data_IF_127010163885
#
_entry.id   IF_127010163885
#
_cell.length_a   1.000
_cell.length_b   1.000
_cell.length_c   1.000
_cell.angle_alpha   90.00
_cell.angle_beta   90.00
_cell.angle_gamma   90.00
#
_symmetry.space_group_name_H-M   'P 1'
#
loop_
_entity.id
_entity.type
_entity.pdbx_description
1 polymer ?
#
# COMPACT_ATOMS: atom_id res chain seq x y z
N UNK A 1 -64.80 -10.72 -24.15
CA UNK A 1 -64.44 -11.98 -23.32
C UNK A 1 -63.47 -11.75 -22.39
N UNK A 2 -63.43 -11.31 -21.23
CA UNK A 2 -62.54 -10.64 -20.22
C UNK A 2 -62.01 -12.02 -19.37
N UNK A 3 -61.02 -11.46 -19.26
CA UNK A 3 -59.65 -12.49 -18.55
C UNK A 3 -59.48 -11.21 -17.79
N UNK A 4 -59.75 -10.75 -16.55
CA UNK A 4 -58.90 -10.49 -14.98
C UNK A 4 -57.89 -11.07 -14.58
N UNK A 5 -56.93 -10.48 -14.45
CA UNK A 5 -55.82 -10.65 -13.94
C UNK A 5 -55.86 -10.22 -12.02
N UNK A 6 -56.26 -10.78 -11.28
CA UNK A 6 -55.94 -10.00 -9.93
C UNK A 6 -54.20 -10.55 -9.42
N UNK A 7 -53.62 -8.69 -9.34
CA UNK A 7 -52.56 -8.37 -8.48
C UNK A 7 -52.89 -8.37 -7.09
N UNK A 8 -52.36 -9.66 -5.98
CA UNK A 8 -52.20 -9.42 -5.37
C UNK A 8 -51.01 -8.60 -4.78
N UNK A 9 -51.73 -7.75 -3.78
CA UNK A 9 -50.84 -6.82 -2.95
C UNK A 9 -49.62 -7.60 -1.99
N UNK A 10 -47.96 -7.60 -2.51
CA UNK A 10 -47.46 -7.87 -1.44
C UNK A 10 -46.70 -5.93 -0.74
N UNK A 11 -47.29 -6.45 0.60
CA UNK A 11 -46.70 -5.44 1.68
C UNK A 11 -45.25 -5.66 2.00
N UNK A 12 -44.80 -4.07 1.62
CA UNK A 12 -43.44 -4.29 2.10
C UNK A 12 -43.49 -3.69 2.97
N UNK A 13 -42.73 -4.17 4.14
CA UNK A 13 -42.53 -3.49 5.32
C UNK A 13 -41.14 -2.90 5.90
N UNK A 14 -41.31 -1.31 5.99
CA UNK A 14 -39.72 -0.31 6.06
C UNK A 14 -39.04 -0.87 7.17
N UNK A 15 -38.17 -1.75 6.60
CA UNK A 15 -37.10 -2.32 7.26
C UNK A 15 -35.65 -1.04 7.35
N UNK A 16 -36.22 0.32 7.69
CA UNK A 16 -35.04 0.92 7.63
C UNK A 16 -35.11 1.62 9.06
N UNK A 17 -34.76 1.07 10.17
CA UNK A 17 -34.47 0.96 11.62
C UNK A 17 -33.28 0.30 11.26
N UNK A 18 -33.25 -0.81 11.14
CA UNK A 18 -32.33 -1.51 11.84
C UNK A 18 -30.66 -1.37 11.30
N UNK A 19 -30.62 -0.88 10.06
CA UNK A 19 -29.17 -0.79 9.47
C UNK A 19 -28.42 0.45 10.29
N UNK A 20 -29.01 1.47 10.77
CA UNK A 20 -28.20 2.13 11.28
C UNK A 20 -27.57 2.13 12.87
N UNK A 21 -28.82 1.00 13.39
CA UNK A 21 -28.46 0.51 14.67
C UNK A 21 -26.88 -0.40 14.46
N UNK A 22 -26.84 -1.19 13.06
CA UNK A 22 -25.80 -2.09 13.43
C UNK A 22 -24.49 -1.61 12.95
N UNK A 23 -24.84 -0.79 12.20
CA UNK A 23 -23.52 0.19 11.50
C UNK A 23 -22.62 1.03 12.91
N UNK A 24 -23.90 1.79 13.65
CA UNK A 24 -22.92 2.27 15.05
C UNK A 24 -22.32 1.23 15.82
N UNK A 25 -22.79 0.23 16.09
CA UNK A 25 -22.52 -1.19 17.01
C UNK A 25 -21.11 -1.82 16.52
N UNK A 26 -20.92 -1.78 15.14
CA UNK A 26 -20.07 -2.26 14.50
C UNK A 26 -18.91 -0.97 14.70
N UNK A 27 -18.80 -0.05 14.49
CA UNK A 27 -18.18 1.27 14.63
C UNK A 27 -17.99 0.74 16.45
N UNK A 28 -18.63 0.84 17.36
CA UNK A 28 -18.40 0.93 18.70
C UNK A 28 -17.62 -0.33 19.14
N UNK A 29 -17.59 -1.39 17.85
CA UNK A 29 -16.88 -3.48 18.47
C UNK A 29 -15.91 -2.73 17.93
N UNK A 30 -15.55 -2.33 16.30
CA UNK A 30 -14.40 -1.89 16.30
C UNK A 30 -13.33 -1.13 16.67
N UNK A 31 -13.34 -0.10 17.19
CA UNK A 31 -13.20 1.10 18.11
C UNK A 31 -13.15 -0.20 19.64
N UNK A 32 -13.81 -0.76 20.11
CA UNK A 32 -13.41 -1.85 21.15
C UNK A 32 -12.74 -2.61 20.91
N UNK A 33 -12.54 -3.50 19.68
CA UNK A 33 -11.03 -4.37 19.04
C UNK A 33 -10.12 -3.19 18.89
N UNK A 34 -9.94 -2.09 18.44
CA UNK A 34 -8.99 -1.58 18.39
C UNK A 34 -8.02 -0.88 19.56
N UNK A 35 -8.91 -0.78 20.83
CA UNK A 35 -8.82 -0.47 21.94
C UNK A 35 -8.15 -1.85 22.78
N UNK A 36 -9.30 -3.12 22.31
CA UNK A 36 -8.32 -3.87 23.03
C UNK A 36 -7.25 -4.37 22.58
N UNK A 37 -6.86 -4.34 21.16
CA UNK A 37 -5.47 -5.10 20.72
C UNK A 37 -4.34 -3.70 20.97
N UNK A 38 -4.74 -2.87 20.72
CA UNK A 38 -3.50 -1.95 21.78
C UNK A 38 -3.47 -2.24 23.23
N UNK A 39 -4.48 -2.68 23.51
CA UNK A 39 -4.19 -3.04 25.41
C UNK A 39 -3.47 -4.55 25.39
N UNK A 40 -3.84 -5.40 24.50
CA UNK A 40 -3.07 -6.88 24.35
C UNK A 40 -2.12 -6.46 23.57
N UNK A 41 -2.06 -5.72 22.76
CA UNK A 41 -0.35 -5.36 22.34
C UNK A 41 0.42 -4.89 23.68
N UNK A 42 -0.31 -3.77 24.10
CA UNK A 42 0.96 -3.63 25.42
C UNK A 42 1.01 -4.62 26.25
N UNK A 43 0.14 -5.53 26.80
CA UNK A 43 0.69 -6.61 27.77
C UNK A 43 1.24 -7.43 27.35
N UNK A 44 1.24 -7.78 25.72
CA UNK A 44 2.52 -8.75 24.93
C UNK A 44 3.69 -8.37 24.61
N UNK A 45 3.80 -6.72 24.64
CA UNK A 45 5.45 -6.25 24.87
C UNK A 45 5.55 -6.29 26.06
N UNK A 46 4.96 -6.18 27.99
CA UNK A 46 5.63 -6.30 28.87
C UNK A 46 5.98 -7.94 28.99
N UNK A 47 5.23 -8.81 28.14
CA UNK A 47 5.84 -10.31 28.05
C UNK A 47 7.16 -10.39 27.21
N UNK A 48 7.22 -9.58 26.33
CA UNK A 48 8.49 -9.85 25.94
C UNK A 48 9.66 -9.33 25.71
N UNK A 49 9.41 -8.43 27.06
CA UNK A 49 10.83 -7.94 27.26
C UNK A 49 11.54 -9.22 28.25
N UNK A 50 11.00 -10.05 28.75
CA UNK A 50 11.66 -11.59 29.69
C UNK A 50 12.13 -12.62 28.99
N UNK A 51 11.65 -12.60 27.69
CA UNK A 51 12.06 -13.61 26.84
C UNK A 51 13.36 -13.20 26.26
N UNK A 52 14.76 -14.12 26.83
CA UNK A 52 15.91 -14.35 26.45
C UNK A 52 15.86 -14.66 24.54
N UNK A 53 16.50 -13.48 24.27
CA UNK A 53 16.85 -13.54 22.79
C UNK A 53 16.98 -15.22 22.48
N UNK A 54 16.22 -15.66 21.39
CA UNK A 54 15.99 -17.02 20.75
C UNK A 54 17.41 -16.81 19.64
N UNK A 55 18.41 -17.02 19.78
CA UNK A 55 19.40 -17.52 19.27
C UNK A 55 19.20 -18.50 18.32
N UNK A 56 19.27 -18.09 16.95
CA UNK A 56 19.59 -18.42 15.59
C UNK A 56 18.21 -19.41 14.86
N UNK A 57 16.86 -19.05 15.66
CA UNK A 57 15.64 -19.79 14.46
C UNK A 57 15.43 -18.39 13.48
N UNK A 58 16.21 -18.21 12.30
CA UNK A 58 15.65 -17.42 11.35
C UNK A 58 14.28 -17.88 11.39
N UNK A 59 13.54 -17.13 10.65
CA UNK A 59 12.05 -16.79 10.23
C UNK A 59 11.97 -17.29 9.05
N UNK A 60 10.91 -17.83 8.80
CA UNK A 60 10.43 -18.52 7.20
C UNK A 60 11.06 -17.18 6.21
N UNK A 61 10.18 -16.37 6.43
CA UNK A 61 10.88 -14.70 5.32
C UNK A 61 12.37 -14.41 5.39
N UNK A 62 13.00 -14.18 6.73
CA UNK A 62 14.44 -14.12 6.47
C UNK A 62 14.99 -15.07 5.75
N UNK A 63 14.54 -16.99 5.91
CA UNK A 63 15.40 -17.76 5.50
C UNK A 63 15.09 -17.26 3.64
N UNK A 64 13.82 -17.16 3.55
CA UNK A 64 13.25 -16.81 1.72
C UNK A 64 14.13 -15.61 1.27
N UNK A 65 14.53 -14.91 2.00
CA UNK A 65 15.54 -13.34 1.60
C UNK A 65 16.91 -14.11 1.65
N UNK A 66 17.25 -14.57 2.85
CA UNK A 66 18.72 -15.02 2.75
C UNK A 66 19.09 -16.00 1.99
N UNK A 67 17.89 -16.69 0.80
CA UNK A 67 18.28 -17.97 -0.21
C UNK A 67 17.96 -17.45 -1.29
N UNK A 68 17.28 -16.70 -1.47
CA UNK A 68 17.23 -15.30 -2.72
C UNK A 68 18.51 -14.92 -3.02
N UNK A 69 19.15 -13.97 -1.75
CA UNK A 69 20.86 -13.45 -1.85
C UNK A 69 21.60 -14.61 -1.87
N UNK A 70 21.84 -15.78 -1.22
CA UNK A 70 22.56 -16.57 -2.00
C UNK A 70 22.44 -17.47 -3.67
N UNK A 71 21.06 -17.09 -3.77
CA UNK A 71 21.12 -17.40 -5.20
C UNK A 71 21.56 -16.52 -6.69
N UNK A 72 22.30 -15.14 -6.09
CA UNK A 72 22.36 -14.29 -6.89
C UNK A 72 23.82 -14.65 -7.70
N UNK A 73 23.55 -14.58 -8.63
CA UNK A 73 25.15 -14.64 -9.50
C UNK A 73 25.80 -13.65 -9.92
N UNK A 74 27.08 -13.34 -9.36
CA UNK A 74 27.85 -12.60 -9.13
C UNK A 74 29.04 -12.73 -10.39
N UNK A 75 28.83 -11.33 -10.90
CA UNK A 75 29.53 -11.52 -12.14
C UNK A 75 30.60 -10.43 -11.98
N UNK A 76 31.75 -10.78 -11.81
CA UNK A 76 33.05 -10.04 -11.55
C UNK A 76 33.59 -9.33 -12.80
N UNK A 77 33.81 -8.03 -12.74
CA UNK A 77 34.20 -7.19 -14.43
C UNK A 77 35.53 -7.11 -14.31
N UNK A 78 36.58 -7.47 -14.14
CA UNK A 78 38.15 -8.18 -14.00
C UNK A 78 38.51 -9.40 -13.64
N UNK A 79 40.32 -9.16 -13.25
CA UNK A 79 40.61 -10.53 -13.24
C UNK A 79 41.21 -11.03 -11.46
N UNK A 80 40.34 -10.04 -10.71
CA UNK A 80 40.47 -10.40 -9.08
C UNK A 80 39.10 -11.19 -8.81
N UNK A 81 38.73 -12.29 -8.21
CA UNK A 81 38.32 -13.00 -7.48
C UNK A 81 38.11 -12.06 -6.23
N UNK A 82 36.83 -11.48 -6.22
CA UNK A 82 36.71 -10.54 -4.44
C UNK A 82 36.18 -12.28 -3.89
N UNK A 83 36.01 -11.75 -2.75
CA UNK A 83 35.83 -12.72 -1.41
C UNK A 83 34.74 -12.67 -1.28
N UNK A 84 33.98 -14.26 -1.10
CA UNK A 84 32.59 -14.09 -1.18
C UNK A 84 31.87 -13.58 0.43
N UNK A 85 32.75 -13.36 1.28
CA UNK A 85 32.35 -12.34 2.07
C UNK A 85 32.28 -10.64 1.76
N UNK A 86 32.42 -10.50 1.06
CA UNK A 86 32.70 -9.20 0.28
C UNK A 86 31.42 -8.95 -0.38
N UNK A 87 31.05 -9.50 -1.40
CA UNK A 87 29.81 -9.74 -1.71
C UNK A 87 28.53 -10.20 -1.47
N UNK A 88 28.80 -11.01 0.20
CA UNK A 88 27.47 -10.56 0.72
C UNK A 88 27.67 -9.87 1.42
N UNK A 89 28.66 -8.92 2.04
CA UNK A 89 28.31 -7.91 2.73
C UNK A 89 27.77 -6.71 1.20
N UNK A 90 27.68 -6.96 0.14
CA UNK A 90 27.42 -6.11 -0.76
C UNK A 90 26.05 -6.43 -1.04
N UNK A 91 25.19 -7.59 -1.11
CA UNK A 91 24.03 -7.84 -1.20
C UNK A 91 23.40 -7.35 0.39
N UNK A 92 23.82 -7.87 1.60
CA UNK A 92 23.37 -7.05 3.11
C UNK A 92 23.27 -6.10 2.87
N UNK A 93 24.02 -5.11 2.26
CA UNK A 93 23.77 -3.36 2.62
C UNK A 93 22.77 -3.40 1.79
N UNK A 94 22.25 -3.91 0.75
CA UNK A 94 21.66 -3.66 -0.42
C UNK A 94 20.11 -3.89 0.47
N UNK A 95 20.43 -5.09 0.95
CA UNK A 95 18.99 -4.99 1.39
C UNK A 95 18.58 -4.24 2.86
N UNK A 96 19.61 -3.87 3.71
CA UNK A 96 19.26 -3.29 5.00
C UNK A 96 18.56 -1.48 4.41
N UNK A 97 19.57 -1.32 3.05
CA UNK A 97 19.24 -0.32 2.78
C UNK A 97 17.92 -0.03 2.20
N UNK A 98 17.78 -1.14 1.43
CA UNK A 98 16.28 -0.78 0.75
C UNK A 98 15.07 -1.01 2.25
N UNK A 99 15.69 -1.52 3.12
CA UNK A 99 14.45 -2.28 4.31
C UNK A 99 14.56 -0.69 5.34
N UNK A 100 15.50 0.40 5.13
CA UNK A 100 15.99 1.24 5.87
C UNK A 100 15.17 2.10 5.31
N UNK A 101 14.72 2.66 4.19
CA UNK A 101 14.23 3.16 3.43
C UNK A 101 12.96 2.81 2.96
N UNK A 102 12.63 1.88 3.58
CA UNK A 102 10.81 1.33 3.33
C UNK A 102 10.60 1.35 1.98
N UNK A 103 11.04 0.56 1.16
CA UNK A 103 11.10 -0.57 0.18
C UNK A 103 10.95 -1.29 -0.01
N UNK A 104 10.46 -2.14 -0.29
CA UNK A 104 10.19 -3.54 -0.85
C UNK A 104 11.30 -4.12 -1.28
N UNK A 105 12.15 -5.32 -0.51
CA UNK A 105 13.11 -5.61 -0.50
C UNK A 105 13.18 -7.07 -1.84
N UNK A 106 14.35 -6.65 -2.70
CA UNK A 106 14.09 -7.35 -3.99
C UNK A 106 15.59 -7.96 -4.15
N UNK A 107 15.96 -9.33 -4.28
CA UNK A 107 16.85 -9.80 -4.64
C UNK A 107 17.38 -9.66 -5.86
N UNK A 108 18.68 -9.15 -6.64
CA UNK A 108 19.18 -8.86 -8.25
C UNK A 108 19.19 -10.45 -8.61
N UNK A 109 18.79 -11.16 -9.83
CA UNK A 109 19.40 -11.91 -10.16
C UNK A 109 20.74 -12.48 -10.39
N UNK A 110 21.04 -11.06 -11.37
CA UNK A 110 22.88 -11.18 -11.53
C UNK A 110 23.11 -9.77 -11.15
N UNK A 111 24.81 -9.81 -10.68
CA UNK A 111 25.24 -8.86 -9.91
C UNK A 111 26.14 -8.35 -10.57
N UNK A 112 26.55 -7.30 -11.05
CA UNK A 112 27.99 -6.69 -12.04
C UNK A 112 28.88 -6.21 -10.87
N UNK A 113 30.13 -6.58 -10.54
CA UNK A 113 31.01 -5.69 -9.98
C UNK A 113 32.02 -5.24 -10.70
N UNK A 114 32.11 -3.96 -10.38
CA UNK A 114 33.49 -3.41 -10.48
C UNK A 114 34.77 -3.52 -10.26
N UNK A 115 36.03 -3.57 -11.14
CA UNK A 115 37.16 -4.21 -10.62
C UNK A 115 37.75 -4.05 -9.45
N UNK A 116 37.27 -2.76 -9.22
CA UNK A 116 37.61 -2.27 -7.69
C UNK A 116 36.78 -2.56 -6.20
N UNK A 117 35.57 -2.97 -6.76
CA UNK A 117 34.48 -3.20 -5.92
C UNK A 117 33.62 -2.38 -5.09
N UNK A 118 33.91 -1.29 -5.70
CA UNK A 118 33.48 0.16 -5.23
C UNK A 118 31.80 0.58 -5.47
N UNK A 119 31.50 -0.13 -6.98
CA UNK A 119 30.22 0.19 -7.62
C UNK A 119 29.75 -1.40 -8.25
N UNK A 120 29.08 -1.72 -7.84
CA UNK A 120 27.58 -2.96 -8.67
C UNK A 120 26.56 -2.58 -8.93
N UNK A 121 26.73 -3.02 -10.65
CA UNK A 121 24.68 -3.15 -11.39
C UNK A 121 24.36 -4.37 -10.49
N UNK A 122 23.02 -4.70 -9.84
CA UNK A 122 22.31 -5.67 -9.64
C UNK A 122 21.13 -5.81 -10.98
N UNK A 123 20.64 -6.48 -11.32
CA UNK A 123 19.85 -6.63 -12.29
C UNK A 123 18.56 -7.65 -11.93
N UNK A 124 17.41 -7.50 -11.83
CA UNK A 124 16.60 -8.43 -11.66
C UNK A 124 15.63 -8.34 -11.94
N UNK A 125 14.34 -8.60 -11.69
CA UNK A 125 12.90 -8.98 -12.11
C UNK A 125 11.93 -9.66 -11.64
N UNK A 126 10.66 -9.80 -12.15
CA UNK A 126 10.21 -11.18 -12.55
C UNK A 126 8.97 -11.05 -12.89
N UNK A 127 8.38 -12.67 -13.41
CA UNK A 127 7.62 -12.85 -14.46
C UNK A 127 6.49 -13.33 -13.63
N UNK A 128 4.96 -12.38 -13.70
CA UNK A 128 3.54 -12.63 -12.91
C UNK A 128 2.75 -13.48 -13.69
N UNK A 129 2.15 -13.82 -14.32
CA UNK A 129 0.82 -14.92 -14.61
C UNK A 129 -0.36 -14.84 -13.34
N UNK A 130 -1.39 -14.12 -13.79
CA UNK A 130 -2.28 -14.36 -13.16
C UNK A 130 -3.89 -14.53 -13.71
N UNK A 131 -4.59 -15.38 -13.13
CA UNK A 131 -5.92 -16.05 -13.89
C UNK A 131 -6.72 -15.74 -12.57
N UNK A 132 -8.03 -15.29 -13.14
CA UNK A 132 -9.28 -14.70 -12.76
C UNK A 132 -10.52 -15.75 -12.73
N UNK A 133 -11.45 -15.67 -12.23
CA UNK A 133 -12.71 -16.19 -12.45
C UNK A 133 -13.66 -15.45 -11.37
N UNK A 134 -14.69 -14.66 -12.04
CA UNK A 134 -15.07 -13.38 -11.70
C UNK A 134 -16.90 -13.95 -11.31
N UNK A 135 -17.46 -14.41 -10.52
CA UNK A 135 -18.85 -14.27 -10.80
C UNK A 135 -19.66 -13.33 -10.78
N UNK A 136 -19.29 -12.41 -9.94
CA UNK A 136 -20.22 -11.10 -10.08
C UNK A 136 -20.47 -9.95 -10.83
N UNK A 137 -19.41 -9.91 -12.24
CA UNK A 137 -19.27 -9.35 -12.55
C UNK A 137 -18.30 -7.77 -11.89
N UNK A 138 -17.70 -7.68 -11.50
CA UNK A 138 -16.97 -6.59 -10.39
C UNK A 138 -15.12 -6.16 -10.38
N UNK A 139 -14.18 -7.71 -10.81
CA UNK A 139 -13.48 -7.56 -11.26
C UNK A 139 -12.75 -7.11 -12.41
N UNK A 140 -12.40 -6.02 -12.93
CA UNK A 140 -11.37 -5.41 -13.74
C UNK A 140 -9.76 -7.03 -13.67
N UNK A 141 -9.32 -6.69 -15.06
CA UNK A 141 -8.46 -7.80 -15.09
C UNK A 141 -7.51 -7.88 -14.25
N UNK A 142 -6.89 -6.69 -13.54
CA UNK A 142 -5.66 -6.47 -12.91
C UNK A 142 -5.65 -5.91 -11.68
N UNK A 143 -7.11 -6.07 -10.96
CA UNK A 143 -7.19 -5.72 -9.51
C UNK A 143 -8.34 -5.54 -8.82
N UNK A 144 -8.90 -6.05 -8.01
CA UNK A 144 -10.03 -5.51 -7.38
C UNK A 144 -10.01 -4.39 -6.71
N UNK A 145 -11.34 -3.37 -7.10
CA UNK A 145 -11.60 -2.58 -5.78
C UNK A 145 -12.72 -2.52 -5.76
N UNK A 146 -13.18 -2.52 -4.81
CA UNK A 146 -15.10 -2.08 -4.67
C UNK A 146 -15.69 -0.52 -5.33
N UNK A 147 -14.83 0.37 -5.76
CA UNK A 147 -14.62 1.68 -6.17
C UNK A 147 -15.55 0.86 -7.46
N UNK A 148 -15.08 0.20 -8.40
CA UNK A 148 -15.48 -0.45 -9.48
C UNK A 148 -16.47 -1.40 -9.80
N UNK A 149 -17.40 -2.14 -8.52
CA UNK A 149 -18.11 -2.69 -8.25
C UNK A 149 -19.54 -1.71 -8.87
N UNK A 150 -20.31 -2.19 -9.92
CA UNK A 150 -21.22 -1.70 -11.07
C UNK A 150 -22.21 -1.70 -10.27
N UNK A 151 -23.19 -0.57 -9.65
CA UNK A 151 -24.45 -0.82 -9.31
C UNK A 151 -25.43 0.30 -10.00
N UNK A 152 -26.33 -0.52 -10.71
CA UNK A 152 -27.05 -1.78 -10.13
C UNK A 152 -25.87 -2.61 -11.16
N UNK A 153 -25.81 -3.84 -10.88
CA UNK A 153 -25.24 -5.07 -11.51
C UNK A 153 -25.20 -5.11 -12.95
N UNK A 154 -24.03 -5.19 -13.46
CA UNK A 154 -24.11 -5.43 -15.06
C UNK A 154 -24.39 -6.96 -15.58
N UNK A 155 -25.54 -7.59 -16.42
CA UNK A 155 -25.76 -8.93 -16.35
C UNK A 155 -24.43 -9.52 -17.42
N UNK A 156 -24.28 -8.70 -17.97
CA UNK A 156 -22.81 -8.90 -19.70
C UNK A 156 -21.90 -9.30 -18.79
N UNK A 157 -21.74 -8.63 -17.49
CA UNK A 157 -20.27 -9.13 -17.03
C UNK A 157 -19.93 -9.81 -16.16
N UNK A 158 -21.34 -10.65 -15.86
CA UNK A 158 -20.86 -11.90 -14.63
C UNK A 158 -20.53 -12.75 -15.64
N UNK A 159 -20.03 -13.69 -14.70
CA UNK A 159 -18.90 -15.29 -14.92
C UNK A 159 -17.93 -14.69 -15.99
N UNK A 160 -17.03 -13.74 -15.48
CA UNK A 160 -15.74 -13.85 -16.64
C UNK A 160 -15.06 -14.51 -16.33
N UNK A 161 -14.19 -15.31 -17.00
CA UNK A 161 -12.70 -15.50 -16.79
C UNK A 161 -11.98 -14.99 -17.25
N UNK A 162 -10.73 -14.05 -16.84
CA UNK A 162 -9.71 -13.36 -17.10
C UNK A 162 -8.30 -14.33 -16.74
N UNK A 163 -7.25 -13.50 -17.85
CA UNK A 163 -6.10 -13.95 -17.02
C UNK A 163 -5.25 -12.38 -17.65
N UNK A 164 -3.91 -12.36 -17.22
CA UNK A 164 -3.10 -11.40 -17.25
C UNK A 164 -1.78 -11.52 -16.63
N UNK A 165 -0.95 -11.43 -17.29
CA UNK A 165 0.83 -10.74 -17.40
C UNK A 165 1.26 -9.44 -16.50
N UNK A 166 0.23 -8.62 -16.13
CA UNK A 166 0.40 -7.74 -15.46
C UNK A 166 0.87 -7.72 -14.57
N UNK A 167 2.02 -6.70 -13.99
CA UNK A 167 2.95 -6.62 -12.76
C UNK A 167 4.31 -7.64 -13.27
N UNK A 168 4.65 -8.59 -14.24
CA UNK A 168 5.35 -8.85 -14.78
C UNK A 168 6.35 -7.31 -14.71
N UNK A 169 7.90 -7.49 -14.80
CA UNK A 169 8.06 -6.43 -14.15
C UNK A 169 10.07 -6.43 -14.17
N UNK A 170 10.73 -5.24 -14.19
CA UNK A 170 12.33 -5.49 -14.18
C UNK A 170 12.48 -4.35 -13.41
N UNK A 171 13.89 -4.73 -12.76
CA UNK A 171 14.52 -3.85 -11.72
C UNK A 171 16.00 -3.51 -12.21
N UNK A 172 16.42 -2.61 -11.73
CA UNK A 172 17.83 -2.30 -12.16
C UNK A 172 18.54 -1.41 -10.35
N UNK A 173 19.29 -1.72 -10.22
CA UNK A 173 19.81 -1.42 -8.74
C UNK A 173 21.57 -0.78 -8.99
N UNK A 174 21.99 0.13 -8.76
CA UNK A 174 23.24 0.40 -8.68
C UNK A 174 23.49 0.70 -7.17
N UNK A 175 24.57 -0.05 -6.43
CA UNK A 175 25.27 -0.02 -5.10
C UNK A 175 26.46 0.75 -5.25
N UNK A 176 26.69 1.97 -4.89
CA UNK A 176 28.48 2.33 -4.45
C UNK A 176 28.86 3.05 -3.41
N UNK A 177 30.06 3.33 -3.31
CA UNK A 177 30.55 3.68 -2.11
C UNK A 177 31.66 4.88 -2.61
N UNK A 178 31.22 6.06 -2.18
CA UNK A 178 32.37 6.96 -2.91
C UNK A 178 32.79 7.88 -1.30
N UNK A 179 33.34 8.67 -1.57
CA UNK A 179 34.20 9.80 0.28
C UNK A 179 33.44 10.52 0.10
N UNK A 180 32.24 11.12 -0.80
CA UNK A 180 31.57 12.42 -0.79
C UNK A 180 30.43 11.75 -0.37
N UNK A 181 29.71 10.64 -0.78
CA UNK A 181 28.40 10.45 -0.16
C UNK A 181 28.07 9.36 0.28
N UNK A 182 29.23 8.70 0.93
CA UNK A 182 29.04 7.17 1.87
C UNK A 182 28.77 6.73 0.49
N UNK A 183 27.90 5.17 1.58
CA UNK A 183 27.26 4.63 0.79
C UNK A 183 25.71 5.13 -0.23
N UNK A 184 25.90 4.83 -1.41
CA UNK A 184 24.38 5.20 -2.08
C UNK A 184 24.16 4.33 -3.06
N UNK A 185 22.66 4.29 -3.59
CA UNK A 185 21.80 3.09 -3.73
C UNK A 185 21.20 4.48 -4.92
N UNK A 186 21.31 3.99 -6.82
CA UNK A 186 20.37 4.29 -6.95
C UNK A 186 19.49 3.12 -7.36
N UNK A 187 18.39 2.97 -7.74
CA UNK A 187 16.83 1.61 -7.73
C UNK A 187 15.96 2.77 -9.19
N UNK A 188 15.73 1.52 -10.03
CA UNK A 188 14.72 2.25 -11.54
C UNK A 188 14.18 0.50 -11.10
N UNK A 189 12.51 0.84 -11.21
CA UNK A 189 11.54 -0.11 -11.62
C UNK A 189 10.41 -0.11 -12.40
N UNK A 190 10.05 -0.97 -13.22
CA UNK A 190 9.43 -0.92 -13.98
C UNK A 190 7.88 -1.78 -14.40
N UNK A 191 7.04 -2.38 -14.29
CA UNK A 191 6.37 -3.09 -15.00
C UNK A 191 5.05 -3.19 -15.98
N UNK A 192 4.82 -4.09 -16.72
CA UNK A 192 3.94 -4.32 -17.61
C UNK A 192 2.22 -3.87 -17.12
N UNK A 193 2.29 -2.81 -16.78
CA UNK A 193 0.46 -2.32 -15.53
C UNK A 193 0.45 -1.11 -16.19
N UNK A 194 0.80 -0.33 -17.15
CA UNK A 194 0.42 0.76 -18.00
C UNK A 194 -1.10 0.47 -18.87
N UNK A 195 -0.87 1.21 -19.94
CA UNK A 195 -2.55 1.60 -20.55
C UNK A 195 -2.95 -0.20 -21.32
N UNK A 196 -4.02 -0.84 -20.96
CA UNK A 196 -4.32 -1.85 -20.98
C UNK A 196 -3.83 -2.86 -21.19
N UNK A 197 -2.77 -3.15 -19.45
CA UNK A 197 -2.01 -3.61 -19.01
C UNK A 197 -0.89 -4.51 -19.69
N UNK A 198 -0.38 -3.59 -20.80
CA UNK A 198 0.55 -4.22 -21.70
C UNK A 198 1.86 -3.09 -22.11
N UNK A 199 1.63 -2.01 -21.32
CA UNK A 199 2.85 -1.03 -21.45
C UNK A 199 3.47 -0.85 -20.56
N UNK A 200 4.68 -0.75 -20.59
CA UNK A 200 5.94 -0.57 -19.77
C UNK A 200 5.60 0.93 -18.38
N UNK A 201 5.41 0.60 -17.89
CA UNK A 201 5.21 1.89 -16.31
C UNK A 201 6.45 1.57 -15.60
N UNK A 202 6.20 3.15 -15.83
CA UNK A 202 7.90 3.55 -14.72
C UNK A 202 6.85 3.35 -13.00
N UNK A 203 7.18 2.60 -11.95
CA UNK A 203 6.93 2.05 -10.84
C UNK A 203 8.07 2.91 -10.03
N UNK A 204 8.99 3.24 -9.77
CA UNK A 204 9.84 3.27 -9.01
C UNK A 204 11.72 3.89 -9.31
N UNK A 205 11.70 5.51 -9.69
CA UNK A 205 13.14 5.76 -9.50
C UNK A 205 13.54 6.97 -8.73
N UNK A 206 14.51 6.23 -8.12
CA UNK A 206 15.06 7.19 -6.63
C UNK A 206 16.53 6.41 -6.77
N UNK A 207 17.11 7.78 -5.80
CA UNK A 207 18.32 7.54 -5.40
C UNK A 207 18.57 7.34 -3.49
N UNK A 208 19.55 6.66 -2.97
CA UNK A 208 19.25 7.38 -1.23
C UNK A 208 21.17 7.22 -1.51
N UNK A 209 21.20 8.24 -0.48
CA UNK A 209 22.69 8.35 0.09
C UNK A 209 22.25 8.77 1.66
N UNK A 210 23.29 7.94 2.70
CA UNK A 210 22.99 8.08 3.79
C UNK A 210 21.61 8.11 3.90
N UNK A 211 21.27 9.12 4.87
CA UNK A 211 19.63 9.51 5.49
C UNK A 211 18.63 9.86 4.14
N UNK A 212 19.29 9.85 3.01
CA UNK A 212 18.39 11.12 2.20
C UNK A 212 17.63 10.16 0.90
N UNK A 213 16.66 10.46 0.77
CA UNK A 213 16.20 9.78 -0.66
C UNK A 213 16.01 10.88 -1.40
N UNK A 214 15.75 10.57 -2.72
CA UNK A 214 15.49 11.66 -3.87
C UNK A 214 14.78 10.71 -4.92
N UNK A 215 13.77 11.39 -5.49
CA UNK A 215 13.15 10.78 -6.84
C UNK A 215 12.00 10.05 -6.88
N UNK A 216 11.65 9.62 -7.32
CA UNK A 216 9.95 8.74 -7.31
C UNK A 216 9.84 7.83 -6.64
N UNK A 217 9.36 7.62 -5.56
CA UNK A 217 9.63 6.41 -4.68
C UNK A 217 7.96 6.65 -3.86
N UNK A 218 8.23 5.39 -3.33
CA UNK A 218 6.83 5.08 -2.14
C UNK A 218 6.81 6.57 -0.92
N UNK A 219 5.55 7.39 -0.84
CA UNK A 219 5.43 8.39 -0.30
C UNK A 219 5.78 8.00 1.40
N UNK A 220 6.07 8.38 1.99
CA UNK A 220 6.17 8.85 3.43
C UNK A 220 4.94 8.62 4.12
N UNK A 221 3.94 9.05 3.95
CA UNK A 221 2.86 8.31 4.72
C UNK A 221 2.28 6.52 4.76
N UNK A 222 2.64 6.31 3.83
CA UNK A 222 2.27 4.78 3.54
C UNK A 222 3.05 3.69 4.32
N UNK A 223 3.13 3.16 4.76
CA UNK A 223 3.49 2.15 5.47
C UNK A 223 3.53 0.79 4.13
N UNK A 224 4.31 0.32 3.34
CA UNK A 224 4.15 -0.76 3.08
C UNK A 224 4.28 -2.13 3.69
N UNK A 225 5.04 -2.57 4.99
CA UNK A 225 5.32 -3.71 5.85
C UNK A 225 3.94 -3.63 6.44
N UNK A 226 3.29 -3.10 6.79
CA UNK A 226 1.79 -3.07 7.51
C UNK A 226 0.84 -3.51 6.24
N UNK A 227 0.75 -4.32 5.32
CA UNK A 227 -0.08 -4.42 4.62
C UNK A 227 -0.01 -6.22 3.76
N UNK A 228 -1.19 -6.75 4.38
CA UNK A 228 -1.42 -8.47 4.52
C UNK A 228 -0.58 -8.54 2.91
N UNK A 229 -0.24 -9.78 2.31
CA UNK A 229 0.28 -10.65 1.01
C UNK A 229 -1.45 -10.75 0.41
N UNK A 230 -1.60 -10.00 -0.79
CA UNK A 230 -2.33 -10.81 -1.74
C UNK A 230 -2.02 -11.14 -3.01
N UNK A 231 -3.16 -11.89 -3.56
CA UNK A 231 -3.03 -12.41 -4.95
C UNK A 231 -3.08 -11.13 -6.23
N UNK A 232 -4.61 -9.96 -5.21
CA UNK A 232 -4.70 -9.54 -6.07
C UNK A 232 -4.06 -8.40 -5.91
N UNK A 233 -4.03 -7.52 -7.17
CA UNK A 233 -2.90 -5.93 -7.72
C UNK A 233 -3.31 -5.42 -6.92
N UNK A 234 -3.88 -4.91 -6.61
CA UNK A 234 -4.87 -3.57 -6.01
C UNK A 234 -4.76 -3.96 -4.28
N UNK A 235 -4.76 -4.80 -3.74
CA UNK A 235 -4.54 -5.37 -2.77
C UNK A 235 -6.00 -4.68 -1.56
N UNK A 236 -6.13 -4.90 -0.26
CA UNK A 236 -6.80 -4.21 0.62
C UNK A 236 -7.10 -2.65 0.41
N UNK A 237 -8.43 -2.62 0.10
CA UNK A 237 -8.77 -0.92 -0.50
C UNK A 237 -9.14 -0.21 0.71
N UNK A 238 -8.58 -0.05 1.96
CA UNK A 238 -8.87 0.65 3.19
C UNK A 238 -6.91 0.82 3.75
N UNK A 239 -6.14 0.68 2.74
CA UNK A 239 -4.79 0.70 3.05
C UNK A 239 -4.61 1.96 1.87
N UNK A 240 -3.07 2.49 2.48
CA UNK A 240 -2.56 3.83 1.50
C UNK A 240 -1.94 2.90 0.54
N UNK A 241 -1.62 3.52 -1.05
CA UNK A 241 -0.36 3.42 -2.17
C UNK A 241 -0.56 4.55 -2.56
N UNK A 242 0.84 5.16 -2.76
CA UNK A 242 0.93 6.50 -3.02
C UNK A 242 2.51 6.62 -3.75
N UNK A 243 3.15 6.63 -5.11
CA UNK A 243 3.81 6.85 -4.96
C UNK A 243 4.56 8.66 -5.88
N UNK A 244 5.44 9.24 -5.29
CA UNK A 244 5.18 10.40 -5.31
C UNK A 244 6.77 11.17 -5.91
N UNK A 245 7.40 11.86 -6.57
CA UNK A 245 9.01 12.38 -6.41
C UNK A 245 9.02 13.00 -5.03
N UNK A 246 9.86 12.98 -4.60
CA UNK A 246 10.06 13.33 -3.29
C UNK A 246 11.29 13.49 -2.85
N UNK A 247 11.93 14.43 -1.79
CA UNK A 247 12.66 14.24 -1.13
C UNK A 247 13.05 14.26 0.79
N UNK A 248 12.63 13.13 0.62
CA UNK A 248 12.90 12.39 2.07
C UNK A 248 14.19 12.57 3.29
N UNK A 249 14.25 12.74 4.16
CA UNK A 249 15.40 12.60 5.75
C UNK A 249 14.53 11.55 6.29
N UNK A 250 15.42 10.42 6.83
CA UNK A 250 15.01 9.24 7.25
C UNK A 250 16.31 8.68 8.14
N UNK A 251 16.09 8.95 9.87
CA UNK A 251 17.22 8.71 10.61
C UNK A 251 16.16 7.49 11.37
N UNK A 252 17.39 6.45 11.55
CA UNK A 252 16.97 5.21 12.89
C UNK A 252 18.66 5.36 13.93
N UNK A 253 17.41 6.14 14.92
CA UNK A 253 18.25 5.96 16.55
C UNK A 253 18.30 4.34 17.16
N UNK A 254 19.24 4.01 17.60
CA UNK A 254 19.60 2.79 18.40
C UNK A 254 18.63 1.93 17.76
N UNK A 255 19.29 1.53 16.77
CA UNK A 255 18.44 0.19 15.69
C UNK A 255 16.89 0.17 16.08
N UNK A 256 16.04 1.24 17.01
CA UNK A 256 14.89 0.56 17.39
C UNK A 256 13.86 2.07 17.41
N UNK A 257 13.99 3.17 16.81
CA UNK A 257 13.08 4.55 16.46
C UNK A 257 14.08 4.71 15.26
N UNK A 258 13.09 4.96 14.22
CA UNK A 258 12.93 5.55 12.92
C UNK A 258 12.02 6.99 12.38
N UNK A 259 12.79 7.73 12.92
CA UNK A 259 12.30 9.09 11.91
C UNK A 259 12.30 9.51 10.57
N UNK A 260 11.25 9.76 9.72
CA UNK A 260 11.39 10.54 8.62
C UNK A 260 10.31 11.97 8.24
N UNK A 261 10.70 12.38 7.58
CA UNK A 261 10.10 13.74 6.92
C UNK A 261 10.55 13.98 5.23
N UNK A 262 9.46 14.33 4.61
CA UNK A 262 9.74 14.66 2.99
C UNK A 262 8.70 15.47 2.93
N UNK A 263 9.21 16.36 1.93
CA UNK A 263 8.88 16.96 0.68
C UNK A 263 8.28 16.38 -0.46
N UNK A 264 7.23 15.93 -0.85
CA UNK A 264 6.40 15.23 -1.85
C UNK A 264 5.90 16.18 -2.73
N UNK A 265 6.27 15.86 -4.10
CA UNK A 265 5.77 16.96 -5.30
C UNK A 265 4.19 16.62 -5.19
N UNK A 266 3.02 17.63 -5.10
CA UNK A 266 1.75 17.39 -5.14
C UNK A 266 1.00 17.15 -6.25
N UNK A 267 -0.28 15.76 -6.04
CA UNK A 267 -1.38 15.69 -6.76
C UNK A 267 -2.20 15.56 -6.49
N UNK A 268 -3.49 16.58 -6.60
CA UNK A 268 -4.31 16.53 -6.01
C UNK A 268 -5.55 15.72 -7.22
N UNK A 269 -6.30 15.06 -6.48
CA UNK A 269 -7.58 15.13 -7.08
C UNK A 269 -8.68 15.15 -7.12
N UNK A 270 -9.23 16.66 -8.23
CA UNK A 270 -10.30 17.44 -7.79
C UNK A 270 -11.49 17.21 -8.76
N UNK A 271 -13.12 17.10 -8.22
CA UNK A 271 -13.86 16.95 -8.80
C UNK A 271 -15.01 18.06 -9.01
N UNK A 272 -14.59 18.85 -10.05
CA UNK A 272 -15.29 20.04 -10.24
C UNK A 272 -16.06 19.64 -11.54
N UNK A 273 -16.92 20.66 -11.61
CA UNK A 273 -18.23 20.54 -12.66
C UNK A 273 -17.68 22.10 -14.00
N UNK A 274 -16.74 22.23 -14.09
CA UNK A 274 -15.82 23.07 -15.13
C UNK A 274 -16.66 24.12 -15.33
N UNK A 275 -18.36 24.13 -14.96
CA UNK A 275 -19.33 25.68 -14.82
C UNK A 275 -19.27 26.57 -13.61
N UNK A 276 -19.31 26.23 -12.51
CA UNK A 276 -18.67 27.07 -11.18
C UNK A 276 -18.27 26.76 -10.91
N UNK A 277 -17.18 25.60 -10.66
CA UNK A 277 -15.54 25.15 -10.11
C UNK A 277 -14.87 24.75 -11.45
N UNK A 278 -13.55 25.25 -10.65
CA UNK A 278 -12.25 24.62 -11.17
C UNK A 278 -11.07 23.63 -10.54
N UNK A 279 -10.35 22.61 -10.80
CA UNK A 279 -9.42 22.61 -10.23
C UNK A 279 -8.04 23.42 -10.73
N UNK A 280 -7.44 23.78 -9.89
CA UNK A 280 -6.01 24.60 -10.16
C UNK A 280 -4.70 23.45 -9.98
N UNK A 281 -3.66 23.92 -10.45
CA UNK A 281 -2.54 23.67 -10.24
C UNK A 281 -1.91 23.78 -8.98
N UNK A 282 -1.42 22.34 -8.29
CA UNK A 282 -1.31 22.66 -6.98
C UNK A 282 0.45 23.21 -6.84
N UNK A 283 1.10 24.48 -6.08
CA UNK A 283 1.84 24.96 -5.58
C UNK A 283 2.96 24.58 -4.29
N UNK A 284 2.10 24.24 -3.71
CA UNK A 284 2.64 23.85 -2.68
C UNK A 284 3.09 22.59 -2.35
N UNK A 285 3.95 22.13 -1.77
CA UNK A 285 4.62 20.64 -1.87
C UNK A 285 3.94 20.32 -0.50
N UNK A 286 3.29 18.57 -0.70
CA UNK A 286 2.96 17.61 0.29
C UNK A 286 4.29 17.82 1.59
N UNK A 287 3.03 17.95 2.47
CA UNK A 287 4.57 17.10 3.86
C UNK A 287 4.22 15.58 4.49
N UNK A 288 4.71 15.16 3.95
CA UNK A 288 4.67 13.81 5.15
C UNK A 288 5.93 13.58 6.19
N UNK A 289 5.59 13.02 7.16
CA UNK A 289 6.01 12.79 8.43
C UNK A 289 5.99 11.23 8.96
N UNK A 290 6.68 10.65 9.77
CA UNK A 290 5.97 9.62 10.38
C UNK A 290 7.21 9.32 11.25
N UNK A 291 6.85 8.90 12.89
CA UNK A 291 7.77 8.03 13.86
C UNK A 291 7.09 6.58 13.65
N UNK A 292 8.31 5.78 14.21
CA UNK A 292 8.14 4.52 14.02
C UNK A 292 8.79 3.99 15.46
N UNK A 293 8.93 2.48 16.06
CA UNK A 293 9.13 1.84 17.07
C UNK A 293 9.20 0.76 16.50
N UNK A 294 10.74 0.04 16.53
CA UNK A 294 10.47 -1.08 16.35
C UNK A 294 11.45 -2.17 16.98
N UNK A 295 11.29 -3.20 17.10
CA UNK A 295 11.55 -4.56 18.08
C UNK A 295 11.71 -5.90 17.15
N UNK A 296 12.26 -6.79 17.56
CA UNK A 296 13.07 -8.35 17.19
C UNK A 296 13.74 -8.00 15.66
N UNK A 297 14.78 -7.02 15.94
CA UNK A 297 15.68 -6.88 15.06
C UNK A 297 14.94 -6.27 13.51
N UNK A 298 13.84 -5.54 13.72
CA UNK A 298 12.42 -4.81 12.77
C UNK A 298 11.31 -5.91 12.25
N UNK A 299 11.57 -7.20 12.88
CA UNK A 299 10.16 -7.90 12.43
C UNK A 299 8.72 -7.47 12.49
N UNK A 300 8.96 -6.48 13.71
CA UNK A 300 7.66 -5.84 14.61
C UNK A 300 7.98 -4.49 14.81
N UNK A 301 6.88 -3.93 13.97
CA UNK A 301 6.93 -2.25 14.35
C UNK A 301 5.54 -1.85 14.63
N UNK A 302 5.49 -0.55 15.18
CA UNK A 302 4.10 0.54 15.55
C UNK A 302 4.68 1.70 14.64
N UNK A 303 3.91 2.57 13.77
CA UNK A 303 4.16 3.35 13.60
C UNK A 303 3.17 4.72 13.35
N UNK A 304 3.53 5.69 13.61
CA UNK A 304 2.60 6.77 13.50
C UNK A 304 2.82 7.83 12.09
N UNK A 305 2.20 8.16 11.65
CA UNK A 305 2.07 8.87 10.06
C UNK A 305 1.81 9.82 10.14
N UNK A 306 1.66 11.24 9.40
CA UNK A 306 1.15 12.20 9.37
C UNK A 306 1.33 12.81 7.95
N UNK A 307 0.27 13.78 6.89
CA UNK A 307 0.15 14.22 5.87
C UNK A 307 -0.34 15.48 6.26
N UNK A 308 0.34 16.50 5.37
CA UNK A 308 -0.41 17.70 5.44
C UNK A 308 -0.03 18.37 3.67
N UNK A 309 -1.75 18.74 3.47
CA UNK A 309 -1.44 19.08 1.85
C UNK A 309 -2.43 21.09 1.71
N UNK A 310 -2.25 21.64 0.72
CA UNK A 310 -2.76 22.48 0.52
C UNK A 310 -2.91 22.27 -1.14
N UNK A 311 -4.83 22.21 -1.43
CA UNK A 311 -5.45 21.86 -2.32
C UNK A 311 -5.95 23.14 -2.86
N UNK A 312 -6.05 23.69 -4.27
CA UNK A 312 -6.33 24.87 -4.88
C UNK A 312 -7.62 24.53 -6.16
N UNK A 313 -8.50 25.71 -5.91
CA UNK A 313 -9.21 25.35 -7.19
C UNK A 313 -9.77 27.07 -6.91
N UNK A 314 -10.32 27.00 -8.29
CA UNK A 314 -11.09 28.24 -8.55
C UNK A 314 -12.64 27.99 -8.79
N UNK A 315 -12.89 29.34 -7.84
CA UNK A 315 -14.40 29.63 -8.22
C UNK A 315 -14.60 30.49 -9.13
N UNK A 316 -15.40 29.64 -10.17
CA UNK A 316 -15.73 30.60 -11.45
C UNK A 316 -16.70 31.38 -11.47
N UNK A 317 -17.42 31.59 -10.52
CA UNK A 317 -18.48 32.69 -10.08
C UNK A 317 -18.00 34.23 -9.62
N UNK A 318 -17.29 33.58 -8.44
CA UNK A 318 -16.65 35.18 -8.31
C UNK A 318 -15.39 35.44 -8.86
N UNK A 319 -15.03 34.21 -9.88
CA UNK A 319 -13.56 34.48 -10.36
C UNK A 319 -11.93 34.70 -9.53
N UNK A 320 -12.40 33.60 -8.29
CA UNK A 320 -11.38 33.68 -7.57
C UNK A 320 -10.40 32.68 -7.21
N UNK A 321 -9.04 32.40 -6.69
CA UNK A 321 -8.66 31.11 -6.17
C UNK A 321 -8.88 30.89 -4.95
N UNK A 322 -9.07 29.97 -4.04
CA UNK A 322 -9.18 29.53 -2.91
C UNK A 322 -8.05 28.28 -2.31
N UNK A 323 -7.72 28.26 -0.98
CA UNK A 323 -6.56 27.33 -1.01
C UNK A 323 -7.50 26.47 0.36
N UNK A 324 -7.34 24.30 0.42
CA UNK A 324 -7.89 24.30 1.19
C UNK A 324 -6.94 23.13 1.83
N UNK A 325 -6.86 23.44 3.34
CA UNK A 325 -6.11 22.13 3.83
C UNK A 325 -6.68 21.15 4.01
N UNK A 326 -6.11 20.02 3.17
CA UNK A 326 -6.27 18.58 3.70
C UNK A 326 -4.62 18.13 4.65
N UNK A 327 -5.35 16.94 5.30
CA UNK A 327 -4.43 16.15 6.22
C UNK A 327 -5.20 14.97 6.24
N UNK A 328 -4.01 13.93 6.37
CA UNK A 328 -4.18 12.53 6.79
C UNK A 328 -3.09 12.24 7.86
N UNK A 329 -4.16 11.58 9.09
CA UNK A 329 -3.36 10.72 9.84
C UNK A 329 -3.18 9.24 9.86
N UNK A 330 -2.21 8.43 9.85
CA UNK A 330 -2.60 6.67 9.93
C UNK A 330 -1.46 6.37 11.49
N UNK A 331 -2.01 5.27 12.00
CA UNK A 331 -1.65 4.39 12.71
C UNK A 331 -1.60 2.82 11.88
N UNK A 332 -0.30 2.55 11.88
CA UNK A 332 0.13 0.96 11.36
C UNK A 332 0.92 0.15 12.16
N UNK A 333 1.15 -1.05 11.82
CA UNK A 333 1.66 -1.88 12.61
C UNK A 333 2.02 -3.42 12.13
N UNK A 334 2.79 -3.88 12.18
CA UNK A 334 3.14 -5.31 11.99
C UNK A 334 3.76 -5.57 13.54
N UNK A 335 2.78 -7.20 13.74
CA UNK A 335 3.17 -8.06 14.89
C UNK A 335 3.67 -8.55 14.68
N UNK A 336 5.22 -9.55 14.97
CA UNK A 336 5.51 -11.35 15.18
C UNK A 336 5.04 -11.10 16.04
N UNK A 337 3.91 -12.06 16.06
CA UNK A 337 3.25 -12.78 17.32
C UNK A 337 3.93 -13.48 17.91
N UNK A 338 4.57 -14.73 16.57
CA UNK A 338 5.06 -16.16 17.08
C UNK A 338 6.03 -16.32 15.53
N UNK A 339 6.97 -17.35 15.65
CA UNK A 339 7.69 -17.42 14.39
C UNK A 339 6.90 -17.52 13.48
N UNK A 340 5.63 -17.95 13.07
CA UNK A 340 4.91 -18.58 12.14
C UNK A 340 3.76 -17.52 11.91
N UNK A 341 3.85 -16.59 12.84
CA UNK A 341 2.25 -15.76 12.83
C UNK A 341 2.84 -14.35 12.90
N UNK A 342 2.25 -13.81 12.04
CA UNK A 342 2.29 -12.07 11.57
C UNK A 342 1.19 -11.54 11.93
N UNK A 343 0.54 -10.24 12.48
CA UNK A 343 -0.28 -9.74 12.34
C UNK A 343 -0.44 -8.37 11.82
N UNK A 344 -1.00 -7.65 10.67
CA UNK A 344 -1.19 -6.73 9.88
C UNK A 344 -1.79 -5.53 10.57
N UNK A 345 -2.06 -4.56 10.29
CA UNK A 345 -2.95 -3.19 11.21
C UNK A 345 -2.36 -1.62 10.60
N UNK A 346 -3.75 -1.40 9.71
CA UNK A 346 -3.63 -0.13 9.56
C UNK A 346 -5.09 0.58 9.72
N UNK A 347 -4.99 1.72 10.18
CA UNK A 347 -5.90 2.86 10.04
C UNK A 347 -5.61 4.23 9.66
N UNK A 348 -6.30 4.78 8.82
CA UNK A 348 -6.36 5.95 8.14
C UNK A 348 -7.36 6.89 8.16
N UNK A 349 -7.05 8.01 8.66
CA UNK A 349 -8.03 9.14 8.33
C UNK A 349 -7.94 10.59 8.54
N UNK A 350 -8.75 11.11 8.01
CA UNK A 350 -8.05 12.65 7.74
C UNK A 350 -9.41 13.50 6.51
N UNK A 351 -8.91 14.44 5.95
CA UNK A 351 -10.05 15.05 4.78
C UNK A 351 -8.93 15.58 3.39
N UNK A 352 -9.06 15.30 2.59
CA UNK A 352 -8.45 16.22 1.29
C UNK A 352 -7.45 15.07 1.15
N UNK A 353 -7.10 13.73 1.52
CA UNK A 353 -5.86 12.96 1.58
C UNK A 353 -6.36 11.61 0.65
N UNK A 354 -7.55 11.80 -0.27
CA UNK A 354 -8.05 10.17 -0.67
C UNK A 354 -7.15 10.12 -1.87
N UNK A 355 -6.43 10.69 -2.70
CA UNK A 355 -5.20 10.32 -3.83
C UNK A 355 -4.46 9.89 -2.93
N UNK A 356 -4.48 9.51 -1.57
CA UNK A 356 -3.17 8.76 -1.38
C UNK A 356 -3.72 7.70 -0.54
N UNK A 357 -5.35 6.81 -0.87
CA UNK A 357 -5.86 5.77 -0.62
C UNK A 357 -5.72 4.90 -1.15
N UNK A 358 -6.09 3.60 -1.58
CA UNK A 358 -6.16 2.37 -2.64
C UNK A 358 -7.36 2.76 -3.22
N UNK A 359 -8.51 2.69 -3.05
CA UNK A 359 -9.84 2.74 -3.46
C UNK A 359 -10.29 4.06 -4.03
N UNK A 360 -10.10 5.23 -3.37
CA UNK A 360 -10.74 6.52 -3.53
C UNK A 360 -9.64 7.37 -4.14
N UNK A 361 -8.35 6.63 -4.59
CA UNK A 361 -7.94 7.22 -5.49
C UNK A 361 -8.06 6.88 -7.25
N UNK A 362 -9.15 6.17 -6.95
CA UNK A 362 -9.45 5.61 -8.24
C UNK A 362 -10.10 6.62 -9.07
N UNK A 363 -10.74 8.14 -8.65
CA UNK A 363 -11.51 8.69 -8.80
C UNK A 363 -10.70 10.26 -8.12
N UNK A 364 -11.68 11.64 -8.07
CA UNK A 364 -11.27 12.31 -8.06
C UNK A 364 -12.31 13.48 -6.74
N UNK A 365 -11.37 12.28 -5.30
CA UNK A 365 -12.56 12.28 -4.14
C UNK A 365 -11.58 13.63 -2.97
N UNK A 366 -10.06 14.38 -3.38
CA UNK A 366 -9.28 15.10 -2.33
C UNK A 366 -10.26 16.43 -1.93
N UNK A 367 -10.87 16.95 -3.62
CA UNK A 367 -12.01 18.03 -3.11
C UNK A 367 -13.02 17.54 -4.31
N UNK A 368 -14.26 17.53 -3.66
CA UNK A 368 -15.45 17.93 -4.04
C UNK A 368 -16.57 18.82 -4.28
N UNK A 369 -17.34 19.01 -5.36
CA UNK A 369 -18.70 20.38 -4.84
C UNK A 369 -19.39 20.22 -3.35
N UNK A 370 -19.39 21.20 -3.34
CA UNK A 370 -20.50 21.73 -2.40
C UNK A 370 -21.88 21.74 -2.60
N UNK A 371 -22.59 20.96 -2.06
CA UNK A 371 -23.80 20.35 -2.29
C UNK A 371 -24.82 21.91 -2.03
N UNK A 372 -24.24 23.04 -1.15
CA UNK A 372 -25.24 24.26 -0.16
C UNK A 372 -24.85 25.23 -0.87
N UNK A 373 -23.48 25.11 -1.84
CA UNK A 373 -22.86 26.24 -2.04
C UNK A 373 -22.05 26.70 -3.47
N UNK A 374 -22.96 26.93 -4.20
CA UNK A 374 -22.60 27.18 -5.32
C UNK A 374 -20.96 27.47 -5.72
N UNK A 375 -19.88 27.43 -6.21
CA UNK A 375 -18.53 27.80 -6.71
C UNK A 375 -17.47 27.47 -5.67
N UNK A 376 -18.15 26.56 -4.79
CA UNK A 376 -17.60 26.36 -3.67
C UNK A 376 -17.29 24.43 -3.82
N UNK A 377 -15.73 23.91 -3.44
CA UNK A 377 -15.38 23.08 -3.19
C UNK A 377 -15.23 22.36 -1.85
N UNK A 378 -14.94 20.98 -1.18
CA UNK A 378 -14.43 20.71 0.24
C UNK A 378 -13.94 19.26 -0.08
N UNK A 379 -13.11 19.63 1.17
CA UNK A 379 -12.28 17.93 1.35
C UNK A 379 -13.74 17.68 2.01
N UNK A 380 -13.90 16.57 1.58
CA UNK A 380 -14.46 15.35 2.61
C UNK A 380 -13.64 14.54 3.56
N UNK A 381 -14.42 14.15 4.44
CA UNK A 381 -13.70 13.42 5.18
C UNK A 381 -13.69 11.61 5.08
N UNK A 382 -12.57 11.56 5.44
CA UNK A 382 -12.43 9.71 4.90
C UNK A 382 -12.09 8.75 5.94
N UNK A 383 -12.13 7.76 6.07
CA UNK A 383 -11.85 6.69 7.16
C UNK A 383 -11.34 5.39 6.34
N UNK A 384 -9.83 5.02 6.54
CA UNK A 384 -9.78 3.73 6.07
C UNK A 384 -9.31 2.84 7.07
N UNK A 385 -9.43 1.16 6.53
CA UNK A 385 -8.89 0.67 7.65
C UNK A 385 -8.39 -1.05 7.07
N UNK A 386 -7.15 -1.64 7.42
CA UNK A 386 -7.00 -2.82 7.06
C UNK A 386 -6.34 -3.43 8.31
N UNK A 387 -6.75 -4.55 8.32
CA UNK A 387 -6.58 -5.61 9.27
C UNK A 387 -5.94 -7.14 8.35
N UNK A 388 -4.97 -7.85 8.65
CA UNK A 388 -4.49 -9.11 8.43
C UNK A 388 -3.65 -9.97 8.98
N UNK A 389 -3.87 -11.14 8.94
CA UNK A 389 -2.73 -12.27 9.95
C UNK A 389 -2.49 -13.19 8.91
N UNK A 390 -1.16 -13.42 8.53
CA UNK A 390 -0.18 -14.59 7.94
C UNK A 390 0.31 -15.43 9.12
N UNK A 391 0.13 -16.83 8.54
CA UNK A 391 0.57 -18.44 9.17
C UNK A 391 1.11 -18.64 8.22
N UNK A 392 2.19 -19.39 8.82
CA UNK A 392 3.42 -20.11 7.66
C UNK A 392 3.04 -21.66 8.64
N UNK A 393 2.02 -22.52 7.32
CA UNK A 393 2.14 -24.09 7.99
C UNK A 393 3.32 -24.61 8.01
N UNK A 394 4.09 -24.50 7.03
CA UNK A 394 5.87 -24.80 6.85
C UNK A 394 6.71 -23.31 6.72
N UNK A 395 8.01 -23.64 6.02
CA UNK A 395 8.51 -23.17 5.54
C UNK A 395 8.51 -22.44 4.53
N UNK A 396 7.74 -23.41 3.73
CA UNK A 396 7.33 -22.85 2.07
C UNK A 396 5.99 -22.36 2.31
N UNK A 397 5.07 -22.90 2.52
CA UNK A 397 3.86 -22.44 2.72
C UNK A 397 2.45 -22.06 3.66
N UNK A 398 1.76 -20.68 3.21
CA UNK A 398 1.60 -19.90 4.18
C UNK A 398 0.46 -19.35 3.50
N UNK A 399 -0.19 -19.12 4.93
CA UNK A 399 -2.13 -18.28 4.61
C UNK A 399 -1.81 -17.05 4.56
N UNK A 400 -2.83 -16.32 4.31
CA UNK A 400 -3.28 -14.68 4.73
C UNK A 400 -4.12 -14.85 4.40
N UNK A 401 -5.10 -13.56 5.63
CA UNK A 401 -6.04 -13.00 5.67
C UNK A 401 -6.08 -11.63 5.65
N UNK A 402 -6.99 -11.24 4.95
CA UNK A 402 -6.95 -9.39 4.26
C UNK A 402 -8.31 -9.53 4.72
N UNK A 403 -8.70 -8.20 5.77
CA UNK A 403 -9.81 -7.48 5.56
C UNK A 403 -10.04 -6.28 5.59
N UNK A 404 -10.72 -5.18 5.30
CA UNK A 404 -10.26 -3.87 4.70
C UNK A 404 -11.90 -3.01 4.33
N UNK A 405 -11.46 -2.06 5.08
CA UNK A 405 -12.79 -0.90 4.31
C UNK A 405 -12.17 0.13 3.98
N UNK A 406 -12.49 1.21 3.06
CA UNK A 406 -12.57 2.33 2.94
C UNK A 406 -14.05 3.40 3.00
N UNK A 407 -14.03 4.33 4.16
CA UNK A 407 -15.29 4.80 4.04
C UNK A 407 -15.05 6.04 3.63
N UNK A 408 -16.10 6.99 2.89
CA UNK A 408 -16.03 8.39 2.65
C UNK A 408 -17.40 8.90 3.08
N UNK A 409 -17.58 10.55 3.98
CA UNK A 409 -18.45 10.93 3.88
C UNK A 409 -18.26 12.34 3.69
N UNK A 410 -19.36 12.39 2.47
CA UNK A 410 -19.61 13.52 2.03
C UNK A 410 -20.57 14.42 2.80
N UNK A 411 -20.94 15.62 2.57
CA UNK A 411 -21.98 16.95 2.79
C UNK A 411 -23.15 15.83 2.96
N UNK A 412 -24.24 15.50 1.60
CA UNK A 412 -24.87 14.78 1.33
C UNK A 412 -24.99 13.25 1.39
N UNK A 413 -25.71 12.12 1.29
CA UNK A 413 -25.80 11.36 1.26
C UNK A 413 -25.78 11.03 -0.04
N UNK A 414 -24.77 10.26 -0.32
CA UNK A 414 -24.73 10.57 -2.24
C UNK A 414 -25.86 9.16 -2.87
N UNK A 415 -26.12 10.12 -4.21
CA UNK A 415 -27.02 9.53 -4.54
C UNK A 415 -27.20 7.85 -4.87
N UNK A 416 -27.83 6.90 -5.50
CA UNK A 416 -28.09 5.62 -5.50
C UNK A 416 -26.80 5.13 -6.79
N UNK A 417 -25.89 4.34 -6.49
CA UNK A 417 -24.82 4.26 -7.47
C UNK A 417 -23.47 4.91 -7.38
N UNK A 418 -23.16 5.65 -6.04
CA UNK A 418 -22.58 6.34 -5.78
C UNK A 418 -21.64 5.86 -4.78
N UNK A 419 -20.69 6.15 -4.63
CA UNK A 419 -19.05 5.26 -3.94
C UNK A 419 -19.48 5.92 -2.71
N UNK A 420 -19.41 5.42 -1.44
CA UNK A 420 -20.01 5.38 0.25
C UNK A 420 -18.57 4.67 0.75
N UNK A 421 -18.58 3.63 0.32
CA UNK A 421 -17.97 2.87 1.26
C UNK A 421 -17.82 1.72 0.47
N UNK A 422 -16.41 0.60 0.62
CA UNK A 422 -16.38 -0.65 0.41
C UNK A 422 -15.82 -1.58 0.95
N UNK A 423 -16.28 -2.13 1.41
CA UNK A 423 -15.68 -3.84 1.76
C UNK A 423 -14.90 -4.80 0.91
N UNK A 424 -13.84 -5.18 1.82
CA UNK A 424 -12.81 -6.03 0.91
C UNK A 424 -12.72 -7.26 2.16
N UNK A 425 -12.66 -8.20 1.33
CA UNK A 425 -11.97 -9.40 2.08
C UNK A 425 -11.01 -10.34 1.46
N UNK A 426 -10.22 -11.05 1.95
CA UNK A 426 -9.34 -11.82 0.99
C UNK A 426 -8.93 -12.74 1.93
N UNK A 427 -8.97 -14.50 1.38
CA UNK A 427 -7.71 -15.56 2.06
C UNK A 427 -7.80 -15.89 1.11
N UNK A 428 -5.71 -16.04 1.42
CA UNK A 428 -5.07 -15.89 0.44
C UNK A 428 -4.35 -17.42 0.90
N UNK A 429 -3.84 -18.75 -0.33
CA UNK A 429 -2.48 -19.39 0.20
C UNK A 429 -2.18 -19.51 -1.01
N UNK A 430 -0.17 -19.31 -0.12
CA UNK A 430 0.86 -19.19 -0.90
C UNK A 430 1.87 -20.49 -0.53
N UNK A 431 2.52 -20.77 -1.88
CA UNK A 431 3.16 -22.08 -1.85
C UNK A 431 4.77 -21.49 -2.39
N UNK A 432 5.75 -21.33 -2.03
CA UNK A 432 7.34 -21.08 -2.28
C UNK A 432 7.82 -22.44 -2.78
N UNK A 433 7.86 -22.27 -3.78
CA UNK A 433 8.14 -23.70 -4.55
C UNK A 433 10.03 -23.35 -4.22
N UNK A 434 10.13 -22.38 -4.79
CA UNK A 434 11.44 -22.34 -4.27
C UNK A 434 12.08 -20.82 -4.13
N UNK A 435 13.12 -20.21 -3.29
CA UNK A 435 12.96 -18.62 -3.18
C UNK A 435 12.64 -17.75 -4.03
N UNK A 436 12.66 -18.00 -5.42
CA UNK A 436 12.09 -17.21 -6.93
C UNK A 436 11.17 -17.57 -7.61
N UNK A 437 10.31 -18.92 -7.18
CA UNK A 437 9.21 -19.30 -7.56
C UNK A 437 8.15 -19.42 -6.70
N UNK A 438 7.21 -18.80 -6.89
CA UNK A 438 6.13 -18.87 -5.82
C UNK A 438 4.58 -19.37 -6.32
N UNK A 439 3.48 -19.37 -6.09
CA UNK A 439 1.92 -20.35 -6.82
C UNK A 439 1.14 -20.32 -5.66
N UNK A 440 0.52 -19.41 -5.70
CA UNK A 440 -0.90 -18.93 -4.88
C UNK A 440 -2.44 -18.81 -5.61
N UNK A 441 -3.13 -19.20 -4.86
CA UNK A 441 -5.08 -19.23 -4.69
C UNK A 441 -5.08 -17.67 -3.77
N UNK A 442 -6.44 -17.31 -4.37
CA UNK A 442 -7.14 -15.66 -3.52
C UNK A 442 -8.58 -16.51 -3.46
N UNK A 443 -9.64 -16.14 -2.53
CA UNK A 443 -10.63 -16.43 -2.79
C UNK A 443 -11.14 -15.25 -2.05
#
# INVERSE_FOLDING_TARGET
MLIKKNYSKFHFIHSTMKTTSCAIALERNVARLLTAGVIAGGALLSHAQTAAEPTDALTPEAIKIKSAIDDTHVITMGDEVMAKDSIGRLLNMFYIDQFRHFQDPRAPYFMFLSKNGNLALGVGGLIRIRGSFDWNGSIPINGFSPYFIPIPKDPTSMRRLSATGAGTGLFLTLLGKNSFLGNFMGFIQGDFSGNNYKDFKLKKAYFTAGDWTVGYATSTFEDTQAKPATIDGSGPNGGNSRTNVLVRYSHTFKEKWTVAGSFEFPSSSIKSDGVYTKGCSDYVPDIAAFIQYQWGGGASHVRLSGLGRVLTYRDLVVGKNYNIFGWGAQFSTTIKALPQLNFYGTVTFGKGHESYTTDLASDSFDLVEDPHEKGKLYAPKAIGYVLGAQYYFTKNVFADVALSEQRYYPKENPGDGQYKYGLYGAFNLFWDITSRFEVGMEY
#
